data_IF_747514818363
#
_entry.id   IF_747514818363
#
_cell.length_a   1.000
_cell.length_b   1.000
_cell.length_c   1.000
_cell.angle_alpha   90.00
_cell.angle_beta   90.00
_cell.angle_gamma   90.00
#
_symmetry.space_group_name_H-M   'P 1'
#
loop_
_entity.id
_entity.type
_entity.pdbx_description
1 polymer ?
#
# COMPACT_ATOMS: atom_id res chain seq x y z
N UNK A 1 -17.32 8.44 7.82
CA UNK A 1 -16.25 7.51 8.00
C UNK A 1 -14.73 8.15 6.89
N UNK A 2 -13.69 7.81 7.21
CA UNK A 2 -12.91 8.39 6.61
C UNK A 2 -12.40 7.90 5.74
N UNK A 3 -12.48 8.06 3.71
CA UNK A 3 -11.66 7.22 2.83
C UNK A 3 -10.24 7.23 2.86
N UNK A 4 -9.64 6.15 2.82
CA UNK A 4 -8.24 5.96 2.66
C UNK A 4 -7.60 5.61 1.18
N UNK A 5 -6.59 5.97 1.07
CA UNK A 5 -6.21 5.93 0.01
C UNK A 5 -4.57 5.29 0.11
N UNK A 6 -4.57 4.35 -0.83
CA UNK A 6 -3.14 4.17 -0.44
C UNK A 6 -2.22 4.52 -2.40
N UNK A 7 -1.00 4.88 -2.29
CA UNK A 7 -0.63 5.07 -3.45
C UNK A 7 1.03 4.16 -3.30
N UNK A 8 1.11 3.18 -4.29
CA UNK A 8 2.35 2.15 -4.29
C UNK A 8 3.71 3.09 -5.47
N UNK A 9 4.68 3.12 -4.83
CA UNK A 9 6.09 3.99 -5.56
C UNK A 9 7.36 3.15 -5.38
N UNK A 10 7.99 3.91 -6.30
CA UNK A 10 9.86 2.87 -6.39
C UNK A 10 10.16 3.68 -4.96
N UNK A 11 11.05 2.74 -4.60
CA UNK A 11 12.09 3.32 -3.33
C UNK A 11 12.97 4.24 -3.33
N UNK A 12 13.22 4.41 -4.98
CA UNK A 12 14.10 5.53 -5.06
C UNK A 12 13.76 7.12 -5.26
N UNK A 13 12.29 7.28 -5.40
CA UNK A 13 11.66 8.49 -4.89
C UNK A 13 11.68 9.11 -3.44
N UNK A 14 12.06 7.82 -2.69
CA UNK A 14 12.27 8.06 -1.19
C UNK A 14 13.18 8.74 -0.29
N UNK A 15 13.22 9.82 0.42
CA UNK A 15 14.58 9.88 1.17
C UNK A 15 13.62 9.64 2.95
N UNK A 16 14.30 8.79 3.29
CA UNK A 16 14.12 8.54 4.84
C UNK A 16 14.61 9.23 5.69
N UNK A 17 13.93 10.12 6.61
CA UNK A 17 14.88 10.69 7.54
C UNK A 17 14.22 9.77 8.46
N UNK A 18 14.56 10.80 9.96
CA UNK A 18 13.94 9.97 11.22
C UNK A 18 12.62 10.10 11.77
N UNK A 19 11.84 11.22 11.27
CA UNK A 19 10.48 11.55 11.44
C UNK A 19 9.55 11.84 10.33
N UNK A 20 10.14 11.98 8.94
CA UNK A 20 9.55 11.89 8.18
C UNK A 20 10.20 11.51 7.01
N UNK A 21 9.10 11.56 6.04
CA UNK A 21 9.85 10.56 4.23
C UNK A 21 9.59 12.28 3.39
N UNK A 22 10.49 12.11 2.65
CA UNK A 22 10.68 12.76 1.07
C UNK A 22 10.20 12.27 0.16
N UNK A 23 8.97 12.32 -0.72
CA UNK A 23 8.55 11.90 -1.50
C UNK A 23 8.69 12.45 -2.56
N UNK A 24 9.51 12.18 -3.85
CA UNK A 24 9.50 12.97 -5.16
C UNK A 24 8.46 12.92 -6.17
N UNK A 25 7.89 14.25 -6.76
CA UNK A 25 7.23 13.42 -7.58
C UNK A 25 7.36 12.61 -8.79
N UNK A 26 6.14 12.20 -9.72
CA UNK A 26 6.82 11.93 -10.75
C UNK A 26 7.27 12.43 -12.03
N UNK A 27 8.52 12.10 -12.65
CA UNK A 27 9.32 12.87 -13.67
C UNK A 27 7.99 13.41 -15.26
N UNK A 28 7.15 13.13 -15.10
CA UNK A 28 6.27 12.60 -16.17
C UNK A 28 5.46 13.72 -16.29
N UNK A 29 5.01 14.57 -14.93
CA UNK A 29 4.13 15.47 -15.13
C UNK A 29 4.22 16.51 -14.72
N UNK A 30 3.13 17.83 -14.60
CA UNK A 30 3.51 19.67 -14.46
C UNK A 30 4.51 19.64 -13.00
N UNK A 31 4.53 18.78 -11.97
CA UNK A 31 5.23 18.98 -10.58
C UNK A 31 6.45 18.36 -11.12
N UNK A 32 6.94 17.85 -11.88
CA UNK A 32 8.22 17.49 -12.10
C UNK A 32 9.83 17.93 -11.39
N UNK A 33 10.23 17.54 -10.31
CA UNK A 33 10.87 18.33 -9.14
C UNK A 33 10.32 18.67 -8.29
N UNK A 34 9.40 18.81 -7.98
CA UNK A 34 8.65 18.84 -6.57
C UNK A 34 8.95 17.85 -5.70
N UNK A 35 8.78 17.63 -4.20
CA UNK A 35 8.49 16.77 -3.61
C UNK A 35 7.18 17.20 -2.79
N UNK A 36 6.90 16.29 -1.50
CA UNK A 36 6.39 16.46 -0.67
C UNK A 36 6.78 15.70 1.32
N UNK A 37 6.05 16.36 2.18
CA UNK A 37 6.77 15.53 3.18
C UNK A 37 5.56 15.07 3.80
N UNK A 38 6.07 13.37 4.47
CA UNK A 38 4.96 12.52 4.89
C UNK A 38 5.50 12.26 6.41
N UNK A 39 4.45 11.87 7.51
CA UNK A 39 5.33 11.66 8.66
C UNK A 39 5.56 9.72 8.25
N UNK A 40 6.82 9.72 8.50
CA UNK A 40 7.29 8.31 8.38
C UNK A 40 6.35 7.08 8.44
N UNK A 41 5.54 6.98 9.50
CA UNK A 41 4.68 6.24 9.83
C UNK A 41 3.22 5.73 8.85
N UNK A 42 3.70 6.97 8.00
CA UNK A 42 2.48 6.96 6.73
C UNK A 42 3.13 6.09 5.40
N UNK A 43 4.04 5.68 5.45
CA UNK A 43 5.23 5.09 4.54
C UNK A 43 5.74 3.99 4.82
N UNK A 44 5.32 2.67 3.62
CA UNK A 44 5.80 1.29 4.22
C UNK A 44 6.50 0.68 2.82
N UNK A 45 7.76 -0.14 3.23
CA UNK A 45 8.35 -0.43 2.68
C UNK A 45 7.76 -1.96 2.09
N UNK A 46 7.25 -2.27 1.30
CA UNK A 46 6.79 -3.71 0.81
C UNK A 46 8.37 -4.43 0.33
N UNK A 47 9.45 -3.81 -0.20
CA UNK A 47 10.50 -4.99 -0.97
C UNK A 47 11.55 -3.77 -1.46
N UNK A 48 12.55 -4.59 -1.41
CA UNK A 48 14.02 -3.48 -2.10
C UNK A 48 13.66 -2.56 -2.89
N UNK A 49 12.60 -2.84 -3.91
CA UNK A 49 12.40 -2.02 -5.15
C UNK A 49 11.16 -0.96 -5.06
N UNK A 50 9.97 -1.44 -4.13
CA UNK A 50 8.83 -0.63 -4.12
C UNK A 50 8.49 -0.26 -2.97
N UNK A 51 8.18 0.74 -2.49
CA UNK A 51 7.08 1.13 -0.93
C UNK A 51 5.49 1.74 -1.31
N UNK A 52 4.70 1.87 -0.60
CA UNK A 52 3.55 3.17 -0.66
C UNK A 52 3.43 3.67 0.84
N UNK A 53 2.76 4.67 0.57
CA UNK A 53 1.95 5.22 1.06
C UNK A 53 0.42 5.74 1.71
N UNK A 54 -0.04 6.01 2.73
CA UNK A 54 -1.27 5.79 2.37
C UNK A 54 -1.56 7.44 2.60
N UNK A 55 -3.03 7.76 2.74
CA UNK A 55 -3.73 9.12 3.56
C UNK A 55 -4.92 9.36 2.70
N UNK A 56 -5.97 10.05 3.84
CA UNK A 56 -7.32 9.83 3.76
C UNK A 56 -7.60 11.61 2.47
N UNK A 57 -8.98 10.64 2.20
CA UNK A 57 -9.40 11.50 0.76
C UNK A 57 -9.20 12.78 0.90
N UNK A 58 -9.53 14.03 2.14
CA UNK A 58 -9.24 15.08 2.29
C UNK A 58 -7.93 15.63 2.79
N UNK A 59 -6.67 15.03 2.27
CA UNK A 59 -5.59 15.70 2.71
C UNK A 59 -5.52 16.69 1.59
N UNK A 60 -4.36 17.46 1.56
CA UNK A 60 -3.79 18.39 1.05
C UNK A 60 -2.66 18.40 1.10
N UNK A 61 -1.81 18.02 0.00
CA UNK A 61 -0.77 18.10 -0.31
C UNK A 61 0.31 19.24 -0.20
N UNK A 62 1.29 19.94 0.25
CA UNK A 62 1.98 20.70 0.24
C UNK A 62 2.91 20.66 -0.41
N UNK A 63 3.66 20.72 -1.80
CA UNK A 63 4.53 20.55 -2.72
C UNK A 63 5.40 21.35 -2.26
N UNK A 64 6.74 21.24 -2.29
CA UNK A 64 7.82 22.01 -2.54
C UNK A 64 9.08 22.19 -3.32
N UNK A 65 9.45 23.15 -4.65
CA UNK A 65 10.76 23.16 -5.17
C UNK A 65 11.41 24.43 -4.88
N UNK A 66 12.54 24.71 -4.79
CA UNK A 66 13.35 25.20 -4.29
C UNK A 66 12.81 26.18 -3.49
N UNK A 67 12.68 27.68 -4.39
CA UNK A 67 11.44 28.58 -3.49
C UNK A 67 9.93 28.28 -4.18
N UNK A 68 9.73 27.71 -4.25
CA UNK A 68 8.59 27.43 -4.83
C UNK A 68 7.63 26.69 -4.14
N UNK A 69 6.32 26.95 -3.61
CA UNK A 69 5.44 25.90 -2.97
C UNK A 69 4.12 26.25 -3.60
N UNK A 70 3.16 24.77 -3.73
CA UNK A 70 2.02 25.03 -4.43
C UNK A 70 1.18 23.50 -3.27
N UNK A 71 -0.05 23.89 -3.43
CA UNK A 71 -0.64 22.95 -2.75
C UNK A 71 -1.76 21.83 -3.74
N UNK A 72 -1.86 20.69 -3.56
CA UNK A 72 -2.66 19.99 -4.26
C UNK A 72 -3.67 18.92 -3.29
N UNK A 73 -4.78 18.42 -3.97
CA UNK A 73 -5.86 17.73 -3.34
C UNK A 73 -5.62 16.38 -3.70
N UNK A 74 -5.96 15.50 -3.06
CA UNK A 74 -5.64 14.17 -3.17
C UNK A 74 -6.38 13.37 -4.12
N UNK A 75 -7.23 13.56 -4.74
CA UNK A 75 -8.06 13.38 -5.98
C UNK A 75 -6.91 13.98 -7.17
N UNK A 76 -6.17 15.01 -7.14
CA UNK A 76 -4.94 14.94 -7.91
C UNK A 76 -4.19 14.41 -8.25
N UNK A 77 -3.51 14.06 -6.77
CA UNK A 77 -2.04 13.44 -6.20
C UNK A 77 -2.57 12.08 -7.00
N UNK A 78 -3.42 11.26 -6.72
CA UNK A 78 -3.51 9.75 -6.73
C UNK A 78 -3.24 9.31 -8.79
N UNK A 79 -3.66 10.98 -9.52
CA UNK A 79 -3.78 11.06 -10.82
C UNK A 79 -2.80 11.63 -11.41
N UNK A 80 -1.88 12.00 -10.39
CA UNK A 80 -0.37 12.32 -11.06
C UNK A 80 0.60 11.08 -10.64
N UNK A 81 0.09 10.02 -9.78
CA UNK A 81 0.97 8.67 -9.39
C UNK A 81 0.58 7.47 -10.30
N UNK A 82 -0.68 7.49 -10.74
CA UNK A 82 -1.75 6.37 -11.39
C UNK A 82 -0.71 5.81 -12.50
N UNK A 83 -0.27 6.15 -13.42
CA UNK A 83 0.71 5.09 -14.35
C UNK A 83 2.13 4.43 -13.48
N UNK A 84 2.49 5.15 -12.41
CA UNK A 84 3.43 4.40 -11.62
C UNK A 84 3.06 3.26 -10.73
N UNK A 85 2.16 3.49 -10.15
CA UNK A 85 1.17 2.64 -9.13
C UNK A 85 0.69 1.43 -10.31
N UNK A 86 0.02 1.90 -11.36
CA UNK A 86 -0.56 1.01 -12.01
C UNK A 86 0.69 0.15 -12.57
N UNK A 87 1.97 0.24 -12.83
CA UNK A 87 2.99 -0.53 -13.42
C UNK A 87 3.69 -1.55 -12.30
N UNK A 88 3.61 -0.69 -11.23
CA UNK A 88 4.20 -1.75 -10.04
C UNK A 88 3.29 -2.62 -9.70
N UNK A 89 1.78 -2.76 -9.52
CA UNK A 89 0.65 -3.17 -9.81
C UNK A 89 0.92 -4.44 -10.33
N UNK A 90 1.19 -4.34 -11.64
CA UNK A 90 1.08 -4.93 -12.56
C UNK A 90 2.87 -6.16 -12.47
N UNK A 91 3.52 -5.64 -11.65
CA UNK A 91 4.58 -6.05 -11.18
C UNK A 91 4.38 -7.13 -9.97
N UNK A 92 3.28 -7.33 -8.87
CA UNK A 92 2.83 -7.81 -7.71
C UNK A 92 2.17 -9.06 -8.27
N UNK A 93 1.17 -8.59 -9.59
CA UNK A 93 0.11 -9.75 -10.19
C UNK A 93 0.76 -10.64 -10.81
N UNK A 94 2.06 -10.14 -12.01
CA UNK A 94 2.13 -11.18 -12.95
C UNK A 94 3.22 -12.38 -11.35
N UNK A 95 3.68 -11.37 -10.50
CA UNK A 95 4.74 -12.44 -9.50
C UNK A 95 3.48 -13.60 -8.86
N UNK A 96 2.16 -13.16 -8.58
CA UNK A 96 1.45 -14.11 -8.41
C UNK A 96 1.12 -14.85 -9.50
N UNK A 97 1.14 -14.91 -10.73
CA UNK A 97 0.95 -15.80 -11.75
C UNK A 97 1.53 -16.82 -12.09
N UNK A 98 3.30 -16.60 -11.52
CA UNK A 98 4.42 -16.96 -11.78
C UNK A 98 4.71 -18.11 -10.71
N UNK A 99 3.91 -17.84 -9.18
CA UNK A 99 3.12 -18.48 -8.25
C UNK A 99 2.32 -19.88 -8.44
N UNK A 100 1.84 -20.23 -9.91
CA UNK A 100 1.07 -20.80 -10.30
C UNK A 100 1.53 -22.29 -10.45
N UNK A 101 2.50 -22.75 -9.81
CA UNK A 101 3.07 -24.28 -9.56
C UNK A 101 3.15 -24.38 -7.81
N UNK A 102 2.14 -23.82 -7.14
CA UNK A 102 1.64 -24.82 -5.91
C UNK A 102 0.13 -24.87 -6.12
N UNK A 103 -0.21 -25.77 -6.32
CA UNK A 103 -1.53 -26.25 -6.25
C UNK A 103 -1.48 -26.60 -4.51
N UNK A 104 -2.07 -25.71 -4.14
CA UNK A 104 -2.65 -25.70 -2.15
C UNK A 104 -3.67 -26.32 -2.74
N UNK A 105 -3.58 -28.20 -2.56
CA UNK A 105 -4.25 -29.02 -2.16
C UNK A 105 -5.04 -28.11 -0.61
N UNK A 106 -6.18 -27.42 -1.03
CA UNK A 106 -6.84 -26.99 -0.07
C UNK A 106 -7.92 -28.21 0.63
N UNK A 107 -6.83 -28.74 1.80
CA UNK A 107 -7.53 -29.77 2.70
C UNK A 107 -8.61 -29.05 3.50
N UNK A 108 -9.75 -28.84 2.77
CA UNK A 108 -10.91 -28.34 3.48
C UNK A 108 -11.23 -29.25 4.77
N UNK A 109 -10.91 -29.08 5.93
CA UNK A 109 -10.72 -30.33 6.68
C UNK A 109 -12.38 -30.83 6.97
N UNK A 110 -12.36 -31.76 6.93
CA UNK A 110 -13.88 -32.57 6.02
C UNK A 110 -13.78 -32.25 8.13
N UNK A 111 -15.61 -31.74 8.08
CA UNK A 111 -16.19 -31.73 9.52
C UNK A 111 -16.12 -32.48 10.36
N UNK A 112 -15.78 -32.86 11.05
CA UNK A 112 -15.87 -33.97 12.24
C UNK A 112 -17.26 -33.85 12.88
N UNK A 113 -18.41 -34.66 12.35
CA UNK A 113 -19.45 -35.05 13.10
C UNK A 113 -19.12 -36.15 14.14
N UNK A 114 -18.28 -35.78 15.67
CA UNK A 114 -18.56 -36.18 16.73
C UNK A 114 -19.76 -36.49 17.48
N UNK A 115 -21.00 -36.95 17.52
CA UNK A 115 -21.58 -37.01 18.22
C UNK A 115 -20.57 -37.50 19.57
N UNK A 116 -21.17 -36.10 20.44
CA UNK A 116 -20.51 -36.32 21.86
C UNK A 116 -21.40 -36.77 22.71
N UNK A 117 -21.18 -38.49 22.81
CA UNK A 117 -21.83 -38.86 23.69
C UNK A 117 -21.35 -38.89 25.06
N UNK A 118 -22.09 -38.50 25.98
CA UNK A 118 -21.64 -37.83 27.36
C UNK A 118 -21.77 -39.58 28.12
N UNK A 119 -21.52 -40.12 28.80
CA UNK A 119 -21.76 -41.37 29.56
C UNK A 119 -22.72 -40.99 30.63
N UNK A 120 -23.49 -40.87 30.75
CA UNK A 120 -24.92 -40.56 31.93
C UNK A 120 -24.18 -40.82 33.62
N UNK A 121 -22.76 -41.95 33.56
CA UNK A 121 -22.06 -41.54 35.18
C UNK A 121 -21.60 -40.21 35.49
N UNK A 122 -21.71 -39.32 34.41
CA UNK A 122 -21.13 -37.55 34.71
C UNK A 122 -22.31 -36.73 34.83
N UNK A 123 -23.42 -37.13 34.39
CA UNK A 123 -24.82 -36.44 34.98
C UNK A 123 -25.47 -36.82 36.31
N UNK A 124 -24.87 -36.58 37.35
CA UNK A 124 -25.34 -36.01 38.90
C UNK A 124 -24.26 -37.48 39.58
#
# INVERSE_FOLDING_TARGET
MATWHKIYIYNEQIEQWDNQAIIEMPSDNEFAGYFFLLPKKMVFTISTNFSYFYFPDNWKFQLKKHTEKTQIEAVKMIALFQKDNDKIMQTFQTKKVNNSIISVRTHIPKKMEKDVSIPNDLIR
#
